data_IF_734147006969
#
_entry.id   IF_734147006969
#
_cell.length_a   1.000
_cell.length_b   1.000
_cell.length_c   1.000
_cell.angle_alpha   90.00
_cell.angle_beta   90.00
_cell.angle_gamma   90.00
#
_symmetry.space_group_name_H-M   'P 1'
#
loop_
_entity.id
_entity.type
_entity.pdbx_description
1 polymer ?
#
# COMPACT_ATOMS: atom_id res chain seq x y z
N UNK A 1 12.91 9.42 11.80
CA UNK A 1 11.68 9.40 12.79
C UNK A 1 11.99 8.93 14.29
N UNK A 2 12.95 8.14 14.65
CA UNK A 2 13.17 8.07 15.84
C UNK A 2 13.88 9.56 16.58
N UNK A 3 14.28 10.30 15.84
CA UNK A 3 14.57 11.82 16.14
C UNK A 3 13.49 12.97 16.54
N UNK A 4 12.48 12.77 16.02
CA UNK A 4 11.29 13.47 16.25
C UNK A 4 10.55 13.66 17.02
N UNK A 5 10.73 14.84 17.78
CA UNK A 5 10.04 15.15 19.11
C UNK A 5 8.39 14.73 18.89
N UNK A 6 7.71 14.91 17.46
CA UNK A 6 6.49 14.57 17.19
C UNK A 6 6.14 13.56 16.30
N UNK A 7 4.95 13.14 15.56
CA UNK A 7 4.45 12.36 14.80
C UNK A 7 4.22 13.18 13.13
N UNK A 8 5.02 12.35 12.80
CA UNK A 8 4.82 12.67 10.89
C UNK A 8 3.69 12.94 10.70
N UNK A 9 3.20 14.22 9.91
CA UNK A 9 1.78 14.33 9.27
C UNK A 9 2.12 13.24 8.22
N UNK A 10 0.94 12.35 7.92
CA UNK A 10 0.26 12.09 6.74
C UNK A 10 0.56 12.96 5.68
N UNK A 11 1.18 12.47 4.21
CA UNK A 11 1.69 12.75 3.28
C UNK A 11 0.57 12.06 2.24
N UNK A 12 0.17 12.47 1.40
CA UNK A 12 -0.11 12.10 -0.06
C UNK A 12 0.24 12.67 -0.94
N UNK A 13 0.93 10.89 -2.14
CA UNK A 13 1.85 12.24 -3.15
C UNK A 13 0.78 11.24 -4.33
N UNK A 14 0.44 12.22 -4.71
CA UNK A 14 -1.28 11.90 -5.84
C UNK A 14 -0.46 11.12 -7.12
N UNK A 15 0.51 12.45 -7.52
CA UNK A 15 1.63 12.01 -9.12
C UNK A 15 2.41 10.77 -9.04
N UNK A 16 2.66 10.26 -7.13
CA UNK A 16 3.70 9.53 -7.21
C UNK A 16 2.88 8.37 -7.20
N UNK A 17 1.56 8.14 -6.96
CA UNK A 17 0.56 7.22 -6.51
C UNK A 17 0.78 6.48 -5.07
N UNK A 18 1.10 7.50 -4.29
CA UNK A 18 1.75 7.04 -2.94
C UNK A 18 0.62 7.21 -1.71
N UNK A 19 1.13 7.00 -0.55
CA UNK A 19 1.07 7.34 0.44
C UNK A 19 2.10 6.99 1.97
N UNK A 20 2.06 7.63 2.97
CA UNK A 20 3.18 7.75 3.66
C UNK A 20 2.81 7.98 5.35
N UNK A 21 2.76 7.25 6.25
CA UNK A 21 2.49 7.70 7.47
C UNK A 21 3.76 7.12 8.66
N UNK A 22 3.19 7.87 10.04
CA UNK A 22 3.94 7.13 10.96
C UNK A 22 4.24 6.08 11.08
N UNK A 23 4.86 4.77 11.21
CA UNK A 23 4.91 3.92 11.92
C UNK A 23 6.18 3.67 13.05
N UNK A 24 5.67 3.67 14.32
CA UNK A 24 6.46 3.49 15.62
C UNK A 24 7.34 4.80 15.14
N UNK A 25 9.35 4.12 15.03
CA UNK A 25 9.86 4.64 14.80
C UNK A 25 10.75 4.77 13.20
N UNK A 26 9.00 3.79 12.55
CA UNK A 26 10.32 3.68 11.04
C UNK A 26 8.85 4.61 10.20
N UNK A 27 8.51 4.25 8.97
CA UNK A 27 7.26 4.11 8.43
C UNK A 27 6.51 3.67 7.22
N UNK A 28 5.13 3.20 7.54
CA UNK A 28 4.15 2.57 6.54
C UNK A 28 4.10 3.57 4.83
N UNK A 29 4.04 2.84 4.59
CA UNK A 29 4.35 3.49 2.86
C UNK A 29 3.44 2.48 2.17
N UNK A 30 2.03 3.27 1.39
CA UNK A 30 1.35 2.19 0.68
C UNK A 30 1.53 3.41 -1.08
N UNK A 31 1.07 1.76 -1.83
CA UNK A 31 1.27 2.59 -3.21
C UNK A 31 0.08 2.12 -3.41
N UNK A 32 0.15 2.99 -4.51
CA UNK A 32 -1.61 2.75 -5.56
C UNK A 32 -0.78 2.17 -6.93
N UNK A 33 -1.24 0.98 -7.80
CA UNK A 33 -0.80 0.44 -8.50
C UNK A 33 -1.30 0.86 -10.07
N UNK A 34 -0.72 1.37 -10.73
CA UNK A 34 -1.42 1.91 -11.88
C UNK A 34 -1.84 0.62 -13.23
N UNK A 35 -0.81 -0.37 -13.05
CA UNK A 35 -1.30 -1.78 -13.90
C UNK A 35 -1.57 -3.10 -12.46
N UNK A 36 -2.89 -3.19 -12.07
CA UNK A 36 -2.98 -3.70 -11.26
C UNK A 36 -3.34 -5.17 -11.25
N UNK A 37 -3.01 -6.15 -10.53
CA UNK A 37 -3.45 -7.55 -10.51
C UNK A 37 -4.31 -7.54 -9.91
N UNK A 38 -5.76 -8.51 -11.14
CA UNK A 38 -6.85 -8.97 -9.60
C UNK A 38 -6.42 -10.45 -9.09
N UNK A 39 -7.00 -10.61 -8.10
CA UNK A 39 -7.02 -11.36 -7.29
C UNK A 39 -8.09 -12.21 -6.99
N UNK A 40 -8.07 -13.97 -7.49
CA UNK A 40 -9.30 -14.95 -7.41
C UNK A 40 -10.84 -14.16 -7.81
N UNK A 41 -10.63 -13.78 -9.24
CA UNK A 41 -11.91 -13.14 -10.11
C UNK A 41 -13.46 -13.92 -10.11
N UNK A 42 -13.35 -15.26 -10.00
CA UNK A 42 -14.18 -16.34 -9.77
C UNK A 42 -14.83 -16.66 -8.23
N UNK A 43 -13.81 -16.12 -7.31
CA UNK A 43 -14.15 -15.93 -5.82
C UNK A 43 -12.89 -16.39 -5.28
N UNK A 44 -12.93 -15.40 -4.00
CA UNK A 44 -11.73 -16.07 -2.79
C UNK A 44 -12.25 -17.25 -1.88
N UNK A 45 -11.48 -17.72 -1.65
CA UNK A 45 -11.71 -19.33 -0.71
C UNK A 45 -12.39 -18.70 0.61
N UNK A 46 -13.28 -20.19 0.36
CA UNK A 46 -14.55 -18.91 2.11
C UNK A 46 -13.46 -19.56 3.30
N UNK A 47 -12.42 -20.61 3.15
CA UNK A 47 -11.60 -20.00 4.32
C UNK A 47 -10.44 -18.76 4.62
N UNK A 48 -10.65 -18.23 3.26
CA UNK A 48 -9.73 -16.81 3.14
C UNK A 48 -9.74 -15.64 4.15
N UNK A 49 -9.04 -15.59 4.87
CA UNK A 49 -9.19 -14.27 6.13
C UNK A 49 -8.44 -13.58 6.53
N UNK A 50 -7.30 -13.91 7.90
CA UNK A 50 -6.04 -13.67 7.98
C UNK A 50 -4.83 -13.85 8.08
N UNK A 51 -4.73 -14.45 6.46
CA UNK A 51 -3.97 -13.93 5.52
C UNK A 51 -3.26 -13.23 4.44
N UNK A 52 -1.73 -13.09 4.18
CA UNK A 52 -1.74 -12.03 3.20
C UNK A 52 -1.10 -12.69 1.92
N UNK A 53 -1.65 -12.10 0.95
CA UNK A 53 -0.86 -12.40 -0.77
C UNK A 53 0.68 -12.54 -0.32
N UNK A 54 1.19 -13.16 -1.35
CA UNK A 54 2.41 -13.27 -0.95
C UNK A 54 3.03 -11.90 -2.04
N UNK A 55 3.57 -11.35 -1.95
CA UNK A 55 4.78 -9.80 -2.39
C UNK A 55 5.11 -10.89 -3.87
N UNK A 56 4.68 -9.41 -4.74
CA UNK A 56 5.14 -9.22 -5.83
C UNK A 56 5.87 -7.79 -6.08
N UNK A 57 7.52 -8.05 -5.84
CA UNK A 57 8.07 -6.70 -5.42
C UNK A 57 8.06 -5.81 -7.26
N UNK A 58 8.29 -6.41 -7.95
CA UNK A 58 8.55 -6.45 -9.53
C UNK A 58 7.48 -5.49 -9.84
N UNK A 59 5.72 -6.24 -9.54
CA UNK A 59 4.92 -5.35 -9.89
C UNK A 59 4.39 -3.91 -9.56
N UNK A 60 5.20 -3.43 -8.26
CA UNK A 60 4.72 -2.92 -7.37
C UNK A 60 6.11 -1.29 -7.68
N UNK A 61 7.39 -2.00 -8.48
CA UNK A 61 8.82 -1.40 -8.25
C UNK A 61 8.64 -0.14 -9.53
N UNK A 62 7.50 0.25 -10.44
CA UNK A 62 7.72 1.79 -10.32
C UNK A 62 7.36 2.54 -9.77
N UNK A 63 6.39 2.55 -8.62
CA UNK A 63 5.53 3.51 -8.08
C UNK A 63 5.95 3.36 -6.61
N UNK A 64 6.56 2.42 -6.46
CA UNK A 64 8.21 2.57 -5.22
C UNK A 64 8.77 3.29 -5.53
N UNK A 65 9.94 3.09 -7.16
CA UNK A 65 10.62 4.02 -7.56
C UNK A 65 10.10 5.54 -7.39
N UNK A 66 9.45 5.93 -7.50
CA UNK A 66 8.91 7.39 -7.50
C UNK A 66 8.94 7.37 -5.99
N UNK A 67 8.00 6.40 -4.85
CA UNK A 67 8.50 6.77 -3.62
C UNK A 67 9.48 7.28 -3.24
N UNK A 68 10.65 6.28 -3.28
CA UNK A 68 12.16 6.50 -3.38
C UNK A 68 12.74 8.14 -3.93
N UNK A 69 12.01 8.42 -4.88
CA UNK A 69 12.79 9.85 -5.93
C UNK A 69 11.99 10.94 -4.75
N UNK A 70 10.72 10.79 -4.56
CA UNK A 70 10.35 11.53 -3.03
C UNK A 70 10.62 11.57 -1.70
N UNK A 71 10.90 10.35 -1.44
CA UNK A 71 11.42 10.64 -0.02
C UNK A 71 12.76 9.79 0.30
N UNK A 72 13.79 9.83 -0.42
CA UNK A 72 15.12 9.40 -0.68
C UNK A 72 15.59 8.69 0.59
N UNK A 73 15.19 9.10 1.99
CA UNK A 73 15.69 8.41 2.96
C UNK A 73 15.51 7.60 3.01
N UNK A 74 13.94 7.22 2.26
CA UNK A 74 13.54 5.41 2.54
C UNK A 74 14.60 4.50 1.56
N UNK A 75 15.07 5.06 0.76
CA UNK A 75 15.95 3.77 -0.41
C UNK A 75 17.16 3.12 0.66
N UNK A 76 17.27 4.02 1.72
CA UNK A 76 18.14 3.23 2.71
C UNK A 76 17.79 2.62 4.00
N UNK A 77 16.67 2.84 4.23
CA UNK A 77 15.71 2.63 5.56
C UNK A 77 15.78 0.71 5.83
N UNK A 78 15.93 0.15 4.69
CA UNK A 78 15.85 -1.18 4.69
C UNK A 78 13.78 -1.26 4.73
N UNK A 79 13.63 -2.33 4.34
CA UNK A 79 12.36 -3.20 4.54
C UNK A 79 11.97 -4.02 5.65
N UNK A 80 10.92 -3.65 6.92
CA UNK A 80 10.62 -5.00 7.81
C UNK A 80 10.00 -5.67 7.52
N UNK A 81 8.30 -5.66 6.81
CA UNK A 81 7.71 -6.32 6.27
C UNK A 81 6.92 -5.62 5.45
N UNK A 82 6.84 -7.03 4.48
CA UNK A 82 5.35 -6.57 2.74
C UNK A 82 4.12 -6.84 3.37
N UNK A 83 3.25 -5.72 2.95
CA UNK A 83 1.89 -6.47 3.40
C UNK A 83 0.82 -6.19 1.72
N UNK A 84 0.86 -7.10 1.81
CA UNK A 84 -0.29 -7.46 0.33
C UNK A 84 -1.34 -8.33 0.75
N UNK A 85 -2.86 -7.49 0.63
CA UNK A 85 -3.99 -7.68 1.08
C UNK A 85 -4.55 -7.96 0.23
N UNK A 86 -6.02 -8.58 0.07
CA UNK A 86 -6.86 -8.32 -0.94
C UNK A 86 -7.78 -7.11 -0.68
N UNK A 87 -7.98 -6.39 -1.50
CA UNK A 87 -9.14 -4.99 -1.33
C UNK A 87 -10.29 -5.42 -2.70
N UNK A 88 -11.56 -4.59 -2.15
CA UNK A 88 -12.56 -4.68 -2.86
C UNK A 88 -12.77 -3.32 -3.82
N UNK A 89 -12.90 -3.33 -4.97
CA UNK A 89 -12.82 -2.02 -5.67
C UNK A 89 -14.25 -2.41 -6.61
N UNK A 90 -14.85 -1.01 -6.61
CA UNK A 90 -16.08 -1.42 -7.41
C UNK A 90 -15.84 -0.39 -8.53
N UNK A 91 -16.56 -0.33 -9.80
CA UNK A 91 -15.82 0.04 -11.03
C UNK A 91 -16.00 1.95 -11.15
N UNK A 92 -16.86 2.31 -10.01
CA UNK A 92 -16.84 3.65 -9.78
C UNK A 92 -15.90 4.40 -8.50
N UNK A 93 -15.19 3.07 -8.05
CA UNK A 93 -14.63 3.27 -6.89
C UNK A 93 -15.26 3.94 -5.30
N UNK A 94 -16.96 3.99 -5.21
CA UNK A 94 -17.68 4.18 -4.39
C UNK A 94 -18.26 2.80 -3.69
N UNK A 95 -18.36 2.78 -2.59
CA UNK A 95 -19.11 1.69 -1.54
C UNK A 95 -20.62 1.36 -2.30
N UNK A 96 -20.74 -0.42 -2.61
CA UNK A 96 -22.18 -0.49 -2.48
C UNK A 96 -22.58 -0.39 -1.38
N UNK A 97 -23.76 0.32 -1.23
CA UNK A 97 -24.88 0.28 0.17
C UNK A 97 -26.37 0.08 -0.44
N UNK A 98 -26.57 -0.23 0.52
CA UNK A 98 -28.63 -0.32 0.10
C UNK A 98 -28.74 -1.61 0.33
N UNK A 99 -30.52 -1.88 0.30
CA UNK A 99 -30.65 -3.65 0.43
C UNK A 99 -30.54 -3.99 -0.60
N UNK A 100 -30.46 -5.69 -0.51
CA UNK A 100 -30.56 -6.58 -1.17
C UNK A 100 -32.03 -6.71 -2.79
#
# INVERSE_FOLDING_TARGET
>A
VAALDNELGLAVDLDGFSYLRQERKGVLLGVYEQNPKHWNMDGAPWDYGIELIPEDIDRISPELSKAYQRFPCLAKAGIRKWVNGAFTFTPDGNPLVGPV
#
